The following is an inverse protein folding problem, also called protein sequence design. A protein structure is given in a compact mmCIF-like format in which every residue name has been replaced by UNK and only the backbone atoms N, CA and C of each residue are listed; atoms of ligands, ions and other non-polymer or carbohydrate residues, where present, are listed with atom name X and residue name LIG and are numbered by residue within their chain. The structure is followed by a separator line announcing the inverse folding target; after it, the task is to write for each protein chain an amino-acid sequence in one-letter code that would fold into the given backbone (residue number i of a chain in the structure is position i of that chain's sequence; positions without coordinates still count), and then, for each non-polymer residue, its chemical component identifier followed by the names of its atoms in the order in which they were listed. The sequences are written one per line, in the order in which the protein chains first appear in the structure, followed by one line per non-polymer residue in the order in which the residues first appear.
data_IF_146614716263
#
_entry.id   IF_146614716263
#
_cell.length_a   1.000
_cell.length_b   1.000
_cell.length_c   1.000
_cell.angle_alpha   90.00
_cell.angle_beta   90.00
_cell.angle_gamma   90.00
#
_symmetry.space_group_name_H-M   'P 1'
#
loop_
_entity.id
_entity.type
_entity.pdbx_description
1 polymer ?
#
# COMPACT_ATOMS: atom_id res chain seq x y z
N UNK A 1 15.41 -45.46 -9.27
CA UNK A 1 15.93 -45.03 -7.70
C UNK A 1 14.65 -44.10 -7.54
N UNK A 2 13.81 -43.99 -6.34
CA UNK A 2 13.37 -43.34 -5.71
C UNK A 2 14.16 -42.85 -4.64
N UNK A 3 14.51 -41.55 -4.54
CA UNK A 3 15.06 -40.87 -3.25
C UNK A 3 13.82 -40.53 -2.48
N UNK A 4 13.77 -41.21 -1.45
CA UNK A 4 13.39 -40.80 -0.45
C UNK A 4 14.46 -40.22 0.16
N UNK A 5 13.73 -38.99 0.11
CA UNK A 5 14.39 -37.64 0.92
C UNK A 5 13.15 -37.83 2.51
N UNK A 6 14.64 -37.74 3.61
CA UNK A 6 13.84 -37.67 4.70
C UNK A 6 13.06 -36.48 4.75
N UNK A 7 11.80 -36.04 4.97
CA UNK A 7 11.01 -34.95 4.89
C UNK A 7 11.66 -33.82 5.92
N UNK A 8 12.44 -34.24 6.60
CA UNK A 8 13.00 -33.32 7.56
C UNK A 8 14.32 -33.37 7.72
N UNK A 9 15.18 -32.54 8.02
CA UNK A 9 16.70 -32.15 8.51
C UNK A 9 16.64 -31.55 9.73
N UNK A 10 17.34 -31.75 10.71
CA UNK A 10 17.69 -30.99 11.94
C UNK A 10 16.19 -31.08 12.28
N UNK A 11 14.89 -31.78 12.31
CA UNK A 11 13.38 -31.85 12.69
C UNK A 11 12.68 -30.48 12.13
N UNK A 12 13.45 -29.96 11.12
CA UNK A 12 12.60 -28.62 9.87
C UNK A 12 12.13 -29.45 8.84
N UNK A 13 11.10 -29.48 8.19
CA UNK A 13 10.86 -29.69 6.81
C UNK A 13 11.79 -29.48 6.06
N UNK A 14 12.56 -30.31 4.77
CA UNK A 14 13.90 -30.24 4.26
C UNK A 14 13.63 -28.54 3.20
N UNK A 15 12.40 -28.16 3.21
CA UNK A 15 12.21 -26.72 2.31
C UNK A 15 12.56 -26.11 3.24
N UNK A 16 12.03 -25.65 4.43
CA UNK A 16 12.27 -24.88 5.53
C UNK A 16 14.03 -24.60 6.65
N UNK A 17 14.49 -26.14 5.77
CA UNK A 17 15.68 -25.93 6.44
C UNK A 17 16.61 -25.37 5.19
N UNK A 18 16.27 -25.58 3.81
CA UNK A 18 16.74 -24.81 3.29
C UNK A 18 16.49 -23.65 2.68
N UNK A 19 15.56 -22.82 3.15
CA UNK A 19 15.44 -21.55 2.97
C UNK A 19 16.07 -20.79 4.32
N UNK A 20 16.35 -21.47 5.81
CA UNK A 20 17.17 -20.54 6.17
C UNK A 20 18.10 -20.84 6.14
N UNK A 21 19.15 -21.61 5.36
CA UNK A 21 20.65 -21.79 4.75
C UNK A 21 20.59 -19.74 4.43
N UNK A 22 22.31 -19.88 5.22
CA UNK A 22 23.04 -18.49 5.23
C UNK A 22 22.78 -17.89 3.75
N UNK A 23 23.43 -19.08 3.06
CA UNK A 23 23.52 -17.86 1.05
C UNK A 23 22.02 -17.50 0.77
N UNK A 24 20.94 -18.78 1.12
CA UNK A 24 19.63 -17.97 0.63
C UNK A 24 19.21 -16.63 1.15
N UNK A 25 19.44 -17.09 2.46
CA UNK A 25 18.92 -15.42 3.37
C UNK A 25 19.72 -14.43 3.12
N UNK A 26 21.03 -14.51 2.38
CA UNK A 26 21.83 -13.65 2.48
C UNK A 26 21.53 -12.93 0.80
N UNK A 27 21.33 -14.17 0.21
CA UNK A 27 20.31 -13.38 -1.16
C UNK A 27 19.42 -12.66 -1.12
N UNK A 28 18.14 -13.22 -0.16
CA UNK A 28 16.93 -12.36 0.10
C UNK A 28 17.14 -11.20 0.73
N UNK A 29 18.51 -11.31 1.72
CA UNK A 29 18.46 -9.63 1.54
C UNK A 29 19.35 -8.82 0.81
N UNK A 30 19.88 -9.41 -0.21
CA UNK A 30 20.35 -8.47 -1.54
C UNK A 30 18.88 -8.49 -1.97
N UNK A 31 18.22 -9.02 -2.43
CA UNK A 31 17.13 -8.70 -3.40
C UNK A 31 16.37 -7.25 -2.76
N UNK A 32 15.86 -7.86 -1.20
CA UNK A 32 15.01 -6.93 -0.58
C UNK A 32 16.24 -5.72 -0.45
N UNK A 33 17.36 -5.89 -0.62
CA UNK A 33 17.83 -4.21 -0.59
C UNK A 33 17.70 -3.85 -2.45
N UNK A 34 17.38 -4.59 -3.41
CA UNK A 34 17.46 -3.79 -4.97
C UNK A 34 16.71 -3.10 -4.85
N UNK A 35 15.33 -3.93 -4.26
CA UNK A 35 13.76 -3.90 -4.13
C UNK A 35 13.80 -2.47 -3.24
N UNK A 36 14.65 -2.00 -2.35
CA UNK A 36 13.96 -0.99 -1.69
C UNK A 36 14.42 0.38 -2.35
N UNK A 37 15.53 -0.50 -2.85
CA UNK A 37 16.22 1.44 -3.40
C UNK A 37 15.72 1.72 -4.64
N UNK A 38 14.93 0.63 -5.51
CA UNK A 38 13.97 0.88 -6.56
C UNK A 38 12.55 1.53 -6.11
N UNK A 39 12.42 0.91 -4.84
CA UNK A 39 10.83 1.30 -4.55
C UNK A 39 10.95 2.94 -3.87
N UNK A 40 11.98 3.29 -3.53
CA UNK A 40 12.69 4.57 -2.73
C UNK A 40 12.60 5.65 -3.91
N UNK A 41 13.16 5.11 -4.90
CA UNK A 41 13.50 5.90 -6.38
C UNK A 41 12.26 6.55 -7.33
N UNK A 42 11.21 4.91 -7.37
CA UNK A 42 9.91 5.31 -8.06
C UNK A 42 9.12 5.88 -6.91
N UNK A 43 9.20 6.13 -5.81
CA UNK A 43 8.35 7.09 -4.18
C UNK A 43 8.78 8.44 -5.03
N UNK A 44 10.52 8.90 -4.61
CA UNK A 44 10.83 9.79 -4.78
C UNK A 44 10.17 10.59 -6.18
N UNK A 45 10.54 10.02 -7.93
CA UNK A 45 10.09 10.86 -8.81
C UNK A 45 8.33 10.83 -8.92
N UNK A 46 7.44 10.15 -7.80
CA UNK A 46 6.41 10.07 -7.42
C UNK A 46 5.78 11.79 -6.74
N UNK A 47 6.60 11.90 -6.08
CA UNK A 47 6.70 13.08 -4.95
C UNK A 47 7.12 14.46 -5.91
N UNK A 48 7.84 14.23 -6.81
CA UNK A 48 8.21 15.07 -7.17
C UNK A 48 7.38 15.68 -8.43
N UNK A 49 6.43 14.48 -9.11
CA UNK A 49 5.66 15.13 -10.16
C UNK A 49 4.42 15.80 -9.52
N UNK A 50 4.06 17.26 -10.47
CA UNK A 50 3.25 18.42 -10.13
C UNK A 50 1.87 17.61 -10.01
N UNK A 51 1.75 16.72 -10.99
CA UNK A 51 0.23 15.80 -11.04
C UNK A 51 0.26 15.18 -9.55
N UNK A 52 1.03 14.40 -8.75
CA UNK A 52 0.54 13.70 -7.34
C UNK A 52 1.47 14.63 -6.54
N UNK A 53 1.85 15.79 -6.15
CA UNK A 53 2.50 16.34 -5.28
C UNK A 53 1.19 16.40 -4.78
N UNK A 54 1.63 15.91 -2.69
CA UNK A 54 0.42 15.87 -2.02
C UNK A 54 -0.03 14.72 -1.81
N UNK A 55 -0.18 14.01 -2.49
CA UNK A 55 -0.92 12.56 -2.30
C UNK A 55 -0.47 11.64 -1.97
N UNK A 56 1.04 11.75 -1.93
CA UNK A 56 2.22 10.63 -1.13
C UNK A 56 3.14 11.21 -0.28
N UNK A 57 2.68 12.56 -0.12
CA UNK A 57 3.99 13.40 1.23
C UNK A 57 4.46 12.67 1.91
N UNK A 58 3.45 12.12 2.58
CA UNK A 58 3.44 11.52 3.91
C UNK A 58 3.66 9.50 3.42
N UNK A 59 3.78 9.09 2.81
CA UNK A 59 4.67 8.14 2.28
C UNK A 59 6.14 7.53 2.10
N UNK A 60 6.57 6.73 2.80
CA UNK A 60 7.53 6.02 2.95
C UNK A 60 7.57 4.31 2.71
N UNK A 61 8.77 4.27 1.85
CA UNK A 61 9.27 2.78 2.13
C UNK A 61 10.10 2.08 3.10
N UNK A 62 9.85 1.43 3.91
CA UNK A 62 10.17 0.48 5.27
C UNK A 62 10.50 -1.22 4.64
N UNK A 63 11.12 -1.64 5.27
CA UNK A 63 11.55 -3.20 5.44
C UNK A 63 11.47 -3.83 6.41
N UNK A 64 10.74 -5.01 6.29
CA UNK A 64 10.18 -6.14 7.23
C UNK A 64 11.04 -7.23 6.88
N UNK A 65 11.61 -8.38 8.05
CA UNK A 65 12.29 -9.25 8.02
C UNK A 65 11.70 -10.25 8.50
N UNK A 66 10.73 -11.57 7.97
CA UNK A 66 10.17 -12.68 8.59
C UNK A 66 11.37 -13.58 9.02
N UNK A 67 10.96 -14.95 9.03
CA UNK A 67 11.56 -16.07 9.72
C UNK A 67 12.46 -16.32 8.39
N UNK A 68 11.82 -16.19 7.28
CA UNK A 68 12.07 -17.15 5.76
C UNK A 68 12.16 -15.68 4.80
N UNK A 69 11.01 -15.41 4.98
CA UNK A 69 10.77 -14.10 4.07
C UNK A 69 11.34 -12.94 4.46
N UNK A 70 11.19 -11.95 3.07
CA UNK A 70 12.07 -10.41 3.20
C UNK A 70 10.96 -9.25 2.07
N UNK A 71 10.09 -8.10 3.45
CA UNK A 71 9.37 -7.68 2.59
C UNK A 71 10.13 -6.19 2.37
N UNK A 72 9.26 -5.81 1.67
CA UNK A 72 9.45 -4.06 1.16
C UNK A 72 7.48 -3.59 1.17
N UNK A 73 7.60 -2.62 1.78
CA UNK A 73 6.49 -2.47 2.56
C UNK A 73 6.59 -0.56 1.98
N UNK A 74 5.16 -0.06 1.28
CA UNK A 74 4.87 1.12 0.93
C UNK A 74 3.72 1.66 2.38
N UNK A 75 4.64 2.47 3.12
CA UNK A 75 3.54 2.94 4.21
C UNK A 75 3.44 4.35 3.37
N UNK A 76 1.93 4.87 3.77
CA UNK A 76 1.36 6.07 3.98
C UNK A 76 0.61 6.49 5.29
N UNK A 77 1.62 7.69 5.86
CA UNK A 77 1.36 8.05 7.34
C UNK A 77 0.00 9.40 7.10
N UNK A 78 -1.05 9.31 6.87
CA UNK A 78 -1.99 10.17 6.99
C UNK A 78 -2.53 10.31 7.76
N UNK A 79 -2.46 11.03 8.80
CA UNK A 79 -3.17 11.41 9.82
C UNK A 79 -4.85 11.35 10.02
N UNK A 80 -5.46 10.44 9.16
CA UNK A 80 -7.07 10.36 9.46
C UNK A 80 -6.66 9.26 10.25
N UNK A 81 -7.24 9.43 11.41
CA UNK A 81 -7.26 8.28 12.78
C UNK A 81 -7.40 7.03 12.31
N UNK A 82 -6.37 6.24 12.46
CA UNK A 82 -6.64 4.53 13.07
C UNK A 82 -7.40 3.91 11.86
N UNK A 83 -6.51 3.04 10.81
CA UNK A 83 -7.05 1.71 10.31
C UNK A 83 -6.69 2.16 8.53
N UNK A 84 -6.57 3.05 8.15
CA UNK A 84 -6.65 3.15 6.53
C UNK A 84 -5.45 2.55 5.39
N UNK A 85 -5.38 1.11 5.87
CA UNK A 85 -4.49 0.38 4.87
C UNK A 85 -5.32 0.57 3.38
N UNK A 86 -6.19 1.15 3.24
CA UNK A 86 -6.51 1.67 2.12
C UNK A 86 -5.97 3.00 1.16
N UNK A 87 -5.30 3.92 2.05
CA UNK A 87 -4.46 5.03 1.15
C UNK A 87 -3.24 4.54 0.49
N UNK A 88 -2.27 3.75 1.03
CA UNK A 88 -0.95 2.93 0.46
C UNK A 88 -1.85 1.89 -0.87
N UNK A 89 -2.38 1.24 -0.43
CA UNK A 89 -3.08 0.36 -1.00
C UNK A 89 -3.72 1.67 -2.75
N UNK A 90 -4.54 2.16 -2.22
CA UNK A 90 -5.08 3.03 -3.24
C UNK A 90 -3.60 3.80 -3.88
N UNK A 91 -2.51 4.15 -3.45
CA UNK A 91 -1.43 5.19 -4.15
C UNK A 91 -0.80 3.84 -5.09
N UNK A 92 -1.24 2.35 -4.58
CA UNK A 92 -0.28 1.78 -5.48
C UNK A 92 -1.02 0.94 -6.79
N UNK A 93 -2.09 0.38 -6.75
CA UNK A 93 -2.91 0.03 -7.27
C UNK A 93 -4.12 0.73 -8.53
N UNK A 94 -4.30 2.11 -7.64
CA UNK A 94 -5.34 3.08 -8.11
C UNK A 94 -6.50 2.84 -7.21
N UNK A 95 -7.58 3.81 -7.94
CA UNK A 95 -8.95 3.48 -7.35
C UNK A 95 -9.76 4.06 -8.08
N UNK A 96 -11.39 3.44 -8.18
CA UNK A 96 -11.97 4.25 -8.39
C UNK A 96 -12.86 5.17 -8.21
N UNK A 97 -13.62 6.21 -8.78
CA UNK A 97 -14.29 7.07 -8.49
C UNK A 97 -15.68 6.82 -7.70
N UNK A 98 -15.35 7.67 -6.36
CA UNK A 98 -16.54 7.23 -5.24
C UNK A 98 -17.18 8.40 -4.67
N UNK A 99 -18.68 8.77 -4.56
CA UNK A 99 -19.25 9.30 -4.09
C UNK A 99 -19.43 9.48 -2.33
N UNK A 100 -19.03 10.76 -1.82
CA UNK A 100 -19.22 10.76 -0.21
C UNK A 100 -20.16 11.43 0.27
N UNK A 101 -21.15 10.85 1.34
CA UNK A 101 -21.62 12.03 2.14
C UNK A 101 -21.44 12.00 3.06
N UNK A 102 -21.28 13.63 3.47
CA UNK A 102 -20.82 13.35 4.83
C UNK A 102 -22.06 14.02 5.83
N UNK A 103 -22.17 13.25 6.69
CA UNK A 103 -23.06 13.68 7.78
C UNK A 103 -22.93 14.39 9.08
N UNK A 104 -23.65 15.00 9.81
CA UNK A 104 -23.35 15.91 11.05
C UNK A 104 -23.72 14.67 11.76
N UNK A 105 -23.34 14.91 13.47
CA UNK A 105 -23.45 13.84 14.38
C UNK A 105 -24.89 13.94 14.44
N UNK A 106 -25.23 14.64 13.90
CA UNK A 106 -26.94 14.69 14.49
C UNK A 106 -27.96 13.53 12.84
N UNK A 107 -26.82 13.02 12.27
CA UNK A 107 -27.36 12.50 10.89
C UNK A 107 -28.24 13.60 9.88
N UNK A 108 -27.84 14.66 9.63
CA UNK A 108 -28.17 15.41 8.55
C UNK A 108 -26.94 15.82 7.38
N UNK A 109 -27.32 15.87 6.21
CA UNK A 109 -26.14 15.83 4.99
C UNK A 109 -25.42 17.02 5.36
N UNK A 110 -23.89 17.46 5.64
CA UNK A 110 -23.43 18.26 5.72
C UNK A 110 -22.71 18.93 4.50
N UNK A 111 -22.21 17.75 3.16
CA UNK A 111 -22.06 17.54 2.33
C UNK A 111 -21.52 16.69 1.45
N UNK A 112 -21.79 16.72 0.30
CA UNK A 112 -21.81 15.72 -0.90
C UNK A 112 -20.40 15.91 -1.45
N UNK A 113 -19.94 15.21 -2.52
CA UNK A 113 -18.83 15.33 -3.11
C UNK A 113 -18.33 14.17 -3.65
N UNK A 114 -18.01 13.94 -5.05
CA UNK A 114 -17.06 13.37 -5.58
C UNK A 114 -15.61 12.92 -5.49
N UNK A 115 -14.98 12.15 -5.14
CA UNK A 115 -13.83 11.71 -4.77
C UNK A 115 -13.53 11.16 -6.27
N UNK A 116 -12.48 11.83 -6.76
CA UNK A 116 -12.16 11.28 -8.18
C UNK A 116 -11.21 9.85 -8.54
N UNK A 117 -11.78 9.33 -9.23
CA UNK A 117 -10.82 7.87 -9.51
C UNK A 117 -9.42 8.55 -9.82
N UNK A 118 -8.89 7.08 -9.71
CA UNK A 118 -7.22 7.45 -9.59
C UNK A 118 -6.48 6.39 -10.50
N UNK A 119 -5.10 6.48 -10.87
CA UNK A 119 -4.74 5.42 -11.88
C UNK A 119 -3.84 5.14 -10.61
N UNK A 120 -2.92 3.65 -10.56
CA UNK A 120 -2.18 3.36 -9.38
C UNK A 120 -0.89 3.84 -9.63
N UNK A 121 0.19 3.80 -9.24
CA UNK A 121 1.40 4.44 -8.82
C UNK A 121 2.59 3.04 -9.11
N UNK A 122 1.63 2.11 -9.04
CA UNK A 122 2.61 0.87 -9.34
C UNK A 122 4.42 0.58 -8.53
N UNK A 123 4.34 1.75 -7.46
CA UNK A 123 5.56 1.72 -6.93
C UNK A 123 6.42 0.52 -6.64
N UNK A 124 5.96 0.04 -5.77
CA UNK A 124 6.39 -1.56 -5.42
C UNK A 124 6.13 -2.77 -6.98
N UNK A 125 5.32 -2.51 -7.14
CA UNK A 125 5.02 -3.71 -8.52
C UNK A 125 5.86 -3.26 -9.36
N UNK A 126 6.83 -1.80 -9.63
CA UNK A 126 7.59 -1.65 -10.89
C UNK A 126 9.05 -1.97 -10.00
N UNK A 127 9.27 -1.95 -8.83
CA UNK A 127 10.52 -1.78 -7.99
C UNK A 127 11.06 -3.01 -8.20
N UNK A 128 9.59 -4.46 -7.90
CA UNK A 128 9.68 -5.83 -8.18
C UNK A 128 9.67 -6.38 -9.44
N UNK A 129 9.80 -5.49 -10.52
CA UNK A 129 9.70 -5.95 -11.93
C UNK A 129 7.97 -7.14 -11.90
N UNK A 130 7.24 -6.50 -11.43
CA UNK A 130 6.04 -7.04 -11.72
C UNK A 130 5.42 -6.92 -12.81
N UNK A 131 4.54 -7.54 -13.02
CA UNK A 131 2.98 -7.02 -13.98
C UNK A 131 2.52 -6.26 -13.18
N UNK A 132 1.93 -5.13 -13.82
CA UNK A 132 0.64 -4.41 -13.40
C UNK A 132 -0.69 -4.91 -13.39
N UNK A 133 -0.97 -5.25 -11.87
CA UNK A 133 -2.47 -6.08 -11.61
C UNK A 133 -3.30 -4.72 -11.44
N UNK A 134 -4.00 -4.62 -13.11
CA UNK A 134 -4.96 -3.43 -13.03
C UNK A 134 -6.46 -4.18 -12.18
N UNK A 135 -6.30 -4.16 -10.92
CA UNK A 135 -7.47 -4.25 -9.69
C UNK A 135 -8.00 -2.77 -8.96
N UNK A 136 -7.09 -1.71 -9.21
CA UNK A 136 -7.34 -0.53 -8.97
C UNK A 136 -8.58 0.05 -9.48
N UNK A 137 -9.58 -0.06 -9.28
CA UNK A 137 -11.45 0.11 -9.84
C UNK A 137 -12.36 -0.69 -9.66
N UNK A 138 -12.96 -0.89 -8.53
CA UNK A 138 -14.10 -1.28 -8.59
C UNK A 138 -14.97 -0.38 -9.99
N UNK A 139 -15.38 -1.36 -10.93
CA UNK A 139 -16.84 -1.02 -12.58
C UNK A 139 -17.23 -0.31 -11.40
N UNK A 140 -17.90 -0.62 -9.97
CA UNK A 140 -19.44 -0.24 -9.41
C UNK A 140 -19.21 1.09 -8.67
N UNK A 141 -19.62 2.53 -9.47
CA UNK A 141 -19.92 3.67 -8.08
C UNK A 141 -19.57 3.01 -6.87
N UNK A 142 -18.89 3.24 -5.97
CA UNK A 142 -19.43 3.25 -5.02
C UNK A 142 -19.96 4.40 -3.70
N UNK A 143 -20.42 4.26 -3.44
CA UNK A 143 -21.32 5.82 -2.34
C UNK A 143 -20.63 5.31 -0.68
N UNK A 144 -20.25 6.30 0.11
CA UNK A 144 -19.72 6.30 0.90
C UNK A 144 -20.08 7.36 2.23
N UNK A 145 -21.11 6.90 2.81
CA UNK A 145 -21.48 8.37 4.14
C UNK A 145 -20.51 8.28 5.53
N UNK A 146 -20.09 9.13 5.63
CA UNK A 146 -19.48 9.16 6.40
C UNK A 146 -19.95 10.12 7.56
N UNK A 147 -20.61 9.59 8.97
CA UNK A 147 -20.54 10.90 10.33
C UNK A 147 -19.07 11.25 11.00
N UNK A 148 -19.41 12.27 10.67
CA UNK A 148 -18.99 13.01 11.49
C UNK A 148 -18.81 13.11 13.48
N UNK A 149 -17.78 12.89 13.45
CA UNK A 149 -17.77 12.65 15.49
C UNK A 149 -17.70 14.28 16.45
N UNK A 150 -18.53 14.04 17.22
CA UNK A 150 -19.01 15.22 17.97
C UNK A 150 -17.36 15.67 18.48
N UNK A 151 -17.17 16.88 18.20
CA UNK A 151 -16.06 17.76 18.89
C UNK A 151 -14.79 17.99 17.82
N UNK A 152 -14.58 17.68 16.60
CA UNK A 152 -13.37 16.91 15.46
C UNK A 152 -13.79 18.33 14.87
N UNK A 153 -12.87 19.25 14.63
CA UNK A 153 -12.76 20.00 13.51
C UNK A 153 -12.19 19.42 12.10
N UNK A 154 -12.89 19.03 11.46
CA UNK A 154 -12.46 18.39 9.83
C UNK A 154 -12.23 19.78 8.93
N UNK A 155 -11.18 20.16 9.01
CA UNK A 155 -10.88 21.02 7.21
C UNK A 155 -11.54 21.51 6.84
N UNK A 156 -11.87 22.81 6.35
CA UNK A 156 -12.80 23.29 5.80
C UNK A 156 -12.39 22.92 4.45
N UNK A 157 -13.70 22.45 3.47
CA UNK A 157 -13.35 22.46 2.05
C UNK A 157 -12.63 23.65 1.21
N UNK A 158 -11.65 23.35 0.20
CA UNK A 158 -11.19 24.51 0.02
C UNK A 158 -12.53 25.12 -1.40
N UNK A 159 -13.29 26.16 -0.95
CA UNK A 159 -13.77 26.80 -2.17
C UNK A 159 -13.06 27.26 -3.09
N UNK A 160 -13.10 26.47 -4.28
CA UNK A 160 -12.82 27.14 -5.59
C UNK A 160 -13.38 27.52 -6.37
N UNK A 161 -13.73 28.99 -6.23
CA UNK A 161 -14.34 29.77 -7.18
C UNK A 161 -13.79 29.83 -8.77
#
# INVERSE_FOLDING_TARGET
MSIEWERSVDGKKLEEFLALMDGVQGELDVQQFEMQVRAEENLQRVKASPKTRGSVSQSSIETERGRVDRYVILQDITKSDSASVNSAMSIEVGRGAYDVTLLSPDGETVSEYTVAGFEGLYILANAAKLPRKNKGGSRTKRHVTIRRKKGVKYGRPSRRD
#
